data_IF_800277518242
#
_entry.id   IF_800277518242
#
_cell.length_a   1.000
_cell.length_b   1.000
_cell.length_c   1.000
_cell.angle_alpha   90.00
_cell.angle_beta   90.00
_cell.angle_gamma   90.00
#
_symmetry.space_group_name_H-M   'P 1'
#
loop_
_entity.id
_entity.type
_entity.pdbx_description
1 polymer ?
#
# COMPACT_ATOMS: atom_id res chain seq x y z
N UNK A 1 -15.61 36.81 -7.38
CA UNK A 1 -14.44 35.81 -7.20
C UNK A 1 -15.00 35.15 -6.08
N UNK A 2 -15.57 33.90 -6.52
CA UNK A 2 -16.08 32.62 -5.62
C UNK A 2 -14.88 32.16 -5.28
N UNK A 3 -14.22 32.42 -3.75
CA UNK A 3 -13.19 31.15 -3.39
C UNK A 3 -13.62 29.49 -3.33
N UNK A 4 -13.44 28.94 -3.77
CA UNK A 4 -13.74 27.30 -4.16
C UNK A 4 -13.24 26.82 -2.54
N UNK A 5 -14.63 26.87 -1.80
CA UNK A 5 -14.08 25.49 -0.60
C UNK A 5 -13.99 24.23 -0.69
N UNK A 6 -12.86 24.25 -0.82
CA UNK A 6 -11.98 22.30 -0.96
C UNK A 6 -12.21 22.31 0.59
N UNK A 7 -12.56 20.87 0.80
CA UNK A 7 -12.91 20.14 2.06
C UNK A 7 -14.01 20.56 3.31
N UNK A 8 -14.61 20.02 3.22
CA UNK A 8 -15.80 20.29 4.19
C UNK A 8 -15.85 18.85 5.45
N UNK A 9 -14.89 18.05 5.28
CA UNK A 9 -14.57 16.98 6.33
C UNK A 9 -14.09 17.47 7.67
N UNK A 10 -14.68 17.56 8.75
CA UNK A 10 -14.22 17.77 10.16
C UNK A 10 -13.69 16.47 10.62
N UNK A 11 -12.47 16.43 10.92
CA UNK A 11 -11.71 15.12 11.59
C UNK A 11 -12.05 15.77 13.35
N UNK A 12 -12.80 14.79 14.15
CA UNK A 12 -12.53 14.84 15.45
C UNK A 12 -11.67 13.96 16.02
N UNK A 13 -10.50 14.62 16.75
CA UNK A 13 -9.29 13.35 17.39
C UNK A 13 -9.53 13.63 18.79
N UNK A 14 -9.67 12.70 19.44
CA UNK A 14 -10.57 12.59 21.19
C UNK A 14 -8.71 12.11 21.45
N UNK A 15 -8.13 12.82 22.68
CA UNK A 15 -6.70 13.09 23.09
C UNK A 15 -7.04 13.16 24.76
N UNK A 16 -6.04 12.26 25.44
CA UNK A 16 -5.91 12.70 26.97
C UNK A 16 -5.48 14.20 27.01
N UNK A 17 -5.67 14.71 28.09
CA UNK A 17 -4.94 16.16 28.22
C UNK A 17 -3.40 15.76 28.22
N UNK A 18 -2.55 15.01 28.62
CA UNK A 18 -0.75 15.02 29.01
C UNK A 18 -0.63 14.89 27.39
N UNK A 19 -1.38 14.15 26.51
CA UNK A 19 -1.13 14.39 24.79
C UNK A 19 -1.30 15.41 24.53
N UNK A 20 -2.87 15.92 24.80
CA UNK A 20 -3.24 17.65 24.21
C UNK A 20 -1.87 18.33 24.53
N UNK A 21 -1.42 18.58 25.55
CA UNK A 21 -0.15 19.62 25.90
C UNK A 21 1.14 19.07 25.14
N UNK A 22 1.61 17.97 25.00
CA UNK A 22 2.50 17.46 23.95
C UNK A 22 2.33 18.32 22.51
N UNK A 23 1.14 18.17 21.93
CA UNK A 23 0.81 18.30 20.96
C UNK A 23 0.74 20.07 20.72
N UNK A 24 0.26 20.76 21.61
CA UNK A 24 0.37 22.17 21.67
C UNK A 24 1.19 22.61 21.91
N UNK A 25 3.10 21.73 22.32
CA UNK A 25 3.61 22.12 22.69
C UNK A 25 4.51 21.97 21.27
N UNK A 26 4.19 21.03 20.58
CA UNK A 26 5.06 20.75 19.42
C UNK A 26 4.35 21.99 18.07
N UNK A 27 3.35 22.54 18.33
CA UNK A 27 2.51 23.41 17.30
C UNK A 27 3.49 24.62 17.42
N UNK A 28 3.28 25.15 19.03
CA UNK A 28 4.21 26.57 19.30
C UNK A 28 5.62 26.25 18.71
N UNK A 29 6.23 25.06 18.74
CA UNK A 29 7.66 24.70 18.46
C UNK A 29 7.33 25.05 16.84
N UNK A 30 6.82 24.70 15.87
CA UNK A 30 6.96 24.70 14.84
C UNK A 30 6.12 26.10 14.07
N UNK A 31 5.81 26.86 14.97
CA UNK A 31 5.31 28.29 14.70
C UNK A 31 3.89 27.90 13.92
N UNK A 32 3.21 27.33 13.61
CA UNK A 32 2.12 26.42 12.77
C UNK A 32 0.66 27.65 13.37
N UNK A 33 0.06 28.04 12.49
CA UNK A 33 -1.83 28.07 12.78
C UNK A 33 -2.55 27.56 13.07
N UNK A 34 -2.13 26.53 12.27
CA UNK A 34 -3.80 25.91 12.30
C UNK A 34 -2.92 23.80 12.34
N UNK A 35 -3.85 22.94 12.81
CA UNK A 35 -3.59 21.78 13.10
C UNK A 35 -2.98 20.36 11.77
N UNK A 36 -3.41 21.47 10.76
CA UNK A 36 -3.53 20.70 9.17
C UNK A 36 -2.87 20.74 8.96
N UNK A 37 -2.01 22.51 8.70
CA UNK A 37 -0.31 23.20 8.43
C UNK A 37 0.88 21.96 9.61
N UNK A 38 0.35 21.95 10.71
CA UNK A 38 1.32 21.22 11.57
C UNK A 38 1.34 19.60 10.94
N UNK A 39 0.94 18.87 10.49
CA UNK A 39 0.58 17.45 9.97
C UNK A 39 0.96 17.81 8.33
N UNK A 40 0.64 18.48 7.86
CA UNK A 40 1.70 18.87 6.46
C UNK A 40 2.85 18.88 6.40
N UNK A 41 3.26 19.75 7.50
CA UNK A 41 4.63 20.44 7.58
C UNK A 41 5.86 18.60 8.47
N UNK A 42 4.95 17.89 9.01
CA UNK A 42 5.66 17.27 9.68
C UNK A 42 5.19 15.77 8.60
N UNK A 43 5.00 15.73 7.56
CA UNK A 43 4.93 14.86 6.60
C UNK A 43 5.87 15.19 5.59
N UNK A 44 5.88 16.15 5.75
CA UNK A 44 6.91 17.00 4.43
C UNK A 44 8.52 16.97 4.48
N UNK A 45 8.85 16.95 5.97
CA UNK A 45 10.02 16.53 7.12
C UNK A 45 10.50 15.32 6.99
N UNK A 46 9.32 14.62 6.77
CA UNK A 46 9.41 13.08 6.69
C UNK A 46 9.64 12.54 8.80
N UNK A 47 9.69 13.22 9.43
CA UNK A 47 8.78 13.12 10.87
C UNK A 47 7.87 11.76 11.28
N UNK A 48 6.89 12.42 9.77
CA UNK A 48 5.36 11.18 10.04
C UNK A 48 5.48 10.36 8.86
N UNK A 49 5.46 9.48 8.69
CA UNK A 49 4.98 8.73 7.73
C UNK A 49 3.21 9.11 6.86
N UNK A 50 3.62 9.23 5.40
CA UNK A 50 2.33 9.71 5.35
C UNK A 50 1.43 8.55 5.20
N UNK A 51 0.16 9.29 5.77
CA UNK A 51 -1.30 8.44 5.86
C UNK A 51 -1.24 7.10 5.07
N UNK A 52 -0.68 6.01 5.28
CA UNK A 52 -1.27 4.69 4.11
C UNK A 52 -2.66 4.91 3.63
N UNK A 53 -2.76 5.35 2.49
CA UNK A 53 -3.83 5.13 1.56
C UNK A 53 -4.12 3.99 1.34
N UNK A 54 -4.96 3.35 2.39
CA UNK A 54 -5.23 1.84 2.25
C UNK A 54 -6.45 2.00 1.01
N UNK A 55 -6.08 1.77 -0.83
CA UNK A 55 -6.50 1.28 -1.65
C UNK A 55 -7.70 0.21 -1.57
N UNK A 56 -9.01 0.42 -0.50
CA UNK A 56 -9.57 -0.56 -0.97
C UNK A 56 -10.64 -0.09 -2.59
N UNK A 57 -9.95 -0.50 -3.15
CA UNK A 57 -10.90 -0.55 -5.08
C UNK A 57 -11.27 -1.68 -4.98
N UNK A 58 -11.79 -2.29 -5.24
CA UNK A 58 -12.64 -3.40 -5.81
C UNK A 58 -11.87 -3.47 -7.35
N UNK A 59 -11.70 -2.60 -8.06
CA UNK A 59 -10.91 -2.49 -9.29
C UNK A 59 -10.12 -2.85 -9.50
N UNK A 60 -8.89 -2.27 -8.36
CA UNK A 60 -7.44 -2.16 -8.29
C UNK A 60 -7.20 -3.86 -8.08
N UNK A 61 -8.57 -4.57 -6.42
CA UNK A 61 -7.94 -5.93 -6.49
C UNK A 61 -8.07 -6.41 -7.62
N UNK A 62 -9.40 -6.65 -8.74
CA UNK A 62 -9.73 -7.37 -9.59
C UNK A 62 -8.53 -6.92 -11.24
N UNK A 63 -7.66 -5.78 -10.89
CA UNK A 63 -6.60 -5.85 -11.65
C UNK A 63 -5.39 -7.25 -10.86
N UNK A 64 -5.01 -6.72 -10.02
CA UNK A 64 -4.22 -7.67 -9.81
C UNK A 64 -4.29 -9.40 -9.74
N UNK A 65 -5.70 -9.88 -9.64
CA UNK A 65 -6.17 -10.78 -9.61
C UNK A 65 -6.25 -11.15 -11.07
N UNK A 66 -6.78 -10.65 -11.65
CA UNK A 66 -6.62 -10.85 -13.32
C UNK A 66 -4.97 -11.13 -13.79
N UNK A 67 -4.18 -10.40 -13.36
CA UNK A 67 -2.30 -10.47 -13.40
C UNK A 67 -2.02 -11.84 -12.93
N UNK A 68 -2.59 -11.66 -11.83
CA UNK A 68 -1.79 -13.50 -11.11
C UNK A 68 -2.88 -14.71 -12.03
N UNK A 69 -4.37 -14.88 -12.30
CA UNK A 69 -4.28 -15.48 -13.14
C UNK A 69 -3.80 -15.91 -14.61
N UNK A 70 -3.45 -14.45 -15.46
CA UNK A 70 -2.43 -14.92 -16.02
C UNK A 70 -1.35 -15.64 -16.27
N UNK A 71 -0.52 -15.01 -14.65
CA UNK A 71 0.87 -15.77 -14.39
C UNK A 71 0.50 -17.38 -14.45
N UNK A 72 -0.54 -17.37 -13.64
CA UNK A 72 -1.21 -18.89 -13.25
C UNK A 72 -1.27 -19.60 -14.41
N UNK A 73 -2.11 -18.95 -15.60
CA UNK A 73 -2.26 -20.19 -16.64
C UNK A 73 -0.66 -20.35 -17.50
N UNK A 74 -0.17 -19.32 -16.94
CA UNK A 74 1.06 -19.50 -18.48
C UNK A 74 1.93 -20.50 -17.57
N UNK A 75 2.00 -20.50 -16.29
CA UNK A 75 3.05 -21.69 -15.48
C UNK A 75 2.36 -23.05 -16.12
N UNK A 76 0.57 -23.06 -16.04
CA UNK A 76 0.00 -24.36 -16.01
C UNK A 76 0.43 -24.89 -17.54
N UNK A 77 0.28 -24.01 -19.11
CA UNK A 77 0.72 -24.10 -19.91
C UNK A 77 2.26 -24.76 -20.06
N UNK A 78 3.13 -24.29 -19.42
CA UNK A 78 4.86 -24.20 -19.75
C UNK A 78 4.67 -25.63 -18.92
N UNK A 79 4.15 -26.31 -17.65
CA UNK A 79 4.44 -27.47 -17.23
C UNK A 79 3.52 -28.27 -18.06
N UNK A 80 2.59 -28.52 -18.78
CA UNK A 80 1.74 -29.21 -19.78
C UNK A 80 2.99 -29.68 -20.65
N UNK A 81 3.36 -28.38 -21.42
CA UNK A 81 4.35 -28.68 -22.32
C UNK A 81 5.45 -29.09 -22.07
N UNK A 82 5.95 -29.19 -20.99
CA UNK A 82 7.46 -29.78 -20.41
C UNK A 82 7.16 -31.00 -20.11
N UNK A 83 6.08 -31.66 -19.46
CA UNK A 83 5.12 -32.96 -19.46
C UNK A 83 4.75 -33.75 -20.56
N UNK A 84 4.83 -33.17 -21.37
CA UNK A 84 4.55 -33.88 -23.06
C UNK A 84 5.49 -34.47 -23.68
N UNK A 85 6.74 -33.60 -23.47
CA UNK A 85 8.01 -33.59 -24.37
C UNK A 85 8.96 -34.32 -23.39
N UNK A 86 8.40 -34.67 -22.34
CA UNK A 86 9.49 -35.26 -21.00
C UNK A 86 11.11 -34.18 -20.45
N UNK A 87 10.85 -33.37 -21.13
CA UNK A 87 12.20 -32.36 -21.14
C UNK A 87 11.93 -31.05 -20.91
N UNK A 88 12.74 -30.15 -20.24
CA UNK A 88 12.67 -29.01 -20.24
C UNK A 88 13.91 -28.54 -20.87
N UNK A 89 13.75 -26.93 -21.72
CA UNK A 89 14.18 -26.47 -22.64
C UNK A 89 14.84 -25.35 -21.86
N UNK A 90 16.03 -25.22 -23.04
CA UNK A 90 16.66 -23.22 -22.22
C UNK A 90 15.60 -22.54 -22.30
N UNK A 91 14.82 -21.97 -23.35
CA UNK A 91 13.85 -21.50 -23.28
C UNK A 91 12.63 -21.38 -22.74
N UNK A 92 12.29 -22.79 -22.14
CA UNK A 92 11.11 -22.47 -20.76
C UNK A 92 11.90 -21.92 -19.78
N UNK A 93 12.83 -22.73 -18.85
CA UNK A 93 13.76 -22.29 -18.04
C UNK A 93 13.69 -20.39 -17.95
N UNK A 94 13.97 -19.88 -19.14
CA UNK A 94 13.75 -18.49 -19.39
C UNK A 94 12.65 -18.00 -19.15
N UNK A 95 11.17 -19.03 -19.87
CA UNK A 95 9.96 -18.70 -19.66
C UNK A 95 9.56 -18.61 -18.44
N UNK A 96 10.22 -19.61 -17.16
CA UNK A 96 9.76 -19.79 -16.25
C UNK A 96 10.92 -18.48 -15.02
N UNK A 97 11.85 -18.07 -15.12
CA UNK A 97 12.80 -17.06 -14.75
C UNK A 97 11.58 -15.68 -14.64
N UNK A 98 11.14 -15.42 -16.27
CA UNK A 98 10.09 -14.29 -16.61
C UNK A 98 8.96 -14.47 -15.75
N UNK A 99 8.18 -15.45 -15.72
CA UNK A 99 7.29 -15.40 -14.84
C UNK A 99 7.69 -15.12 -13.52
N UNK A 100 8.25 -15.83 -12.59
CA UNK A 100 9.23 -15.68 -10.83
C UNK A 100 9.52 -14.00 -11.19
N UNK A 101 10.01 -13.30 -12.18
CA UNK A 101 10.01 -11.76 -11.95
C UNK A 101 8.97 -11.33 -11.92
N UNK A 102 7.69 -11.45 -12.69
CA UNK A 102 6.81 -11.19 -12.74
C UNK A 102 5.77 -11.63 -11.16
N UNK A 103 5.86 -12.49 -10.59
CA UNK A 103 5.24 -12.93 -9.18
C UNK A 103 5.70 -12.04 -8.82
N UNK A 104 7.02 -11.32 -8.43
CA UNK A 104 8.28 -11.07 -7.39
C UNK A 104 7.57 -9.25 -7.62
N UNK A 105 7.38 -8.94 -8.75
CA UNK A 105 6.68 -7.27 -9.54
C UNK A 105 5.79 -7.13 -8.69
N UNK A 106 4.62 -8.12 -8.83
CA UNK A 106 3.47 -8.16 -8.56
C UNK A 106 3.16 -8.33 -6.82
N UNK A 107 3.93 -8.90 -6.15
CA UNK A 107 4.22 -9.02 -5.08
C UNK A 107 4.52 -7.84 -4.15
N UNK A 108 5.31 -7.33 -5.07
CA UNK A 108 5.66 -5.71 -4.43
C UNK A 108 5.13 -4.81 -4.85
N UNK A 109 4.32 -4.63 -5.43
CA UNK A 109 3.29 -3.97 -5.97
C UNK A 109 1.93 -3.71 -4.56
N UNK A 110 1.12 -5.05 -4.45
CA UNK A 110 0.55 -5.17 -3.55
C UNK A 110 0.91 -4.88 -2.06
N UNK A 111 2.32 -5.26 -1.51
CA UNK A 111 2.38 -4.81 -0.34
C UNK A 111 3.26 -3.73 -0.12
N UNK A 112 3.38 -2.98 -0.78
CA UNK A 112 3.17 -1.30 -1.07
C UNK A 112 1.91 -0.43 -1.16
N UNK A 113 1.03 -1.10 -1.35
CA UNK A 113 -0.54 -1.01 -1.95
C UNK A 113 -1.50 -1.54 -0.73
N UNK A 114 -1.03 -2.38 0.18
CA UNK A 114 -2.37 -3.02 0.86
C UNK A 114 -1.33 -3.42 2.14
N UNK A 115 -1.79 -2.65 3.33
CA UNK A 115 -1.68 -2.90 4.71
C UNK A 115 -2.64 -3.73 5.07
N UNK A 116 -2.40 -5.11 5.62
CA UNK A 116 -3.18 -6.12 6.16
C UNK A 116 -3.12 -5.78 7.51
N UNK A 117 -4.59 -5.30 8.04
CA UNK A 117 -4.33 -5.42 9.47
C UNK A 117 -3.62 -6.43 10.32
N UNK A 118 -3.00 -6.17 11.23
CA UNK A 118 -2.36 -7.52 11.70
C UNK A 118 -3.69 -7.38 13.40
N UNK A 119 -4.52 -8.55 12.59
CA UNK A 119 -5.45 -8.44 14.30
C UNK A 119 -4.18 -9.04 15.30
N UNK A 120 -4.52 -7.76 15.98
CA UNK A 120 -3.70 -8.50 17.65
C UNK A 120 -4.58 -9.36 18.36
N UNK A 121 -3.83 -10.87 18.27
CA UNK A 121 -3.89 -11.86 19.08
C UNK A 121 -4.50 -10.67 20.67
N UNK A 122 -5.47 -11.13 20.92
CA UNK A 122 -5.80 -11.09 22.10
C UNK A 122 -5.07 -11.48 22.91
N UNK A 123 -4.14 -10.88 23.82
CA UNK A 123 -3.48 -11.13 25.06
C UNK A 123 -4.42 -11.59 25.96
N UNK A 124 -4.51 -12.63 26.24
CA UNK A 124 -4.88 -13.04 27.88
C UNK A 124 -4.10 -12.80 28.94
#
# INVERSE_FOLDING_TARGET
MECNRKNKEKIIVRCSGEKKAELLAIKESLQVDTWLEMVELLISEKEIAPPKTIIQDDQYLMKILTELRRIGNNLNQLTRHCNTNKAISLDEVKQLKKLATSVSRLKNKVIKTFVVKRAKKGGA
#
